data_IF_963796814512
#
_entry.id   IF_963796814512
#
_cell.length_a   1.000
_cell.length_b   1.000
_cell.length_c   1.000
_cell.angle_alpha   90.00
_cell.angle_beta   90.00
_cell.angle_gamma   90.00
#
_symmetry.space_group_name_H-M   'P 1'
#
loop_
_entity.id
_entity.type
_entity.pdbx_description
1 polymer ?
#
# COMPACT_ATOMS: atom_id res chain seq x y z
N UNK A 1 6.03 -1.47 -1.06
CA UNK A 1 6.56 -1.84 0.20
C UNK A 1 7.21 -0.21 1.26
N UNK A 2 6.32 0.11 2.20
CA UNK A 2 6.73 1.35 2.71
C UNK A 2 8.28 1.18 3.79
N UNK A 3 8.46 2.55 4.11
CA UNK A 3 9.73 2.84 5.35
C UNK A 3 9.32 2.27 6.23
N UNK A 4 8.34 1.40 7.25
CA UNK A 4 7.63 1.43 8.24
C UNK A 4 8.07 0.15 7.97
N UNK A 5 7.87 -0.86 7.05
CA UNK A 5 8.04 -2.28 6.16
C UNK A 5 9.89 -2.47 6.55
N UNK A 6 10.49 -1.70 6.11
CA UNK A 6 12.07 -1.34 5.50
C UNK A 6 12.51 -1.63 7.70
N UNK A 7 11.92 -1.10 8.38
CA UNK A 7 12.32 -0.99 9.56
C UNK A 7 12.27 -3.06 10.27
N UNK A 8 11.26 -3.29 9.86
CA UNK A 8 10.81 -4.99 10.04
C UNK A 8 11.52 -5.92 9.23
N UNK A 9 11.78 -5.65 8.24
CA UNK A 9 12.50 -6.54 7.29
C UNK A 9 13.16 -7.61 7.65
N UNK A 10 14.61 -7.07 7.88
CA UNK A 10 15.35 -7.57 8.90
C UNK A 10 15.20 -8.67 9.91
N UNK A 11 14.11 -8.41 10.62
CA UNK A 11 13.55 -9.24 11.87
C UNK A 11 12.52 -10.23 11.09
N UNK A 12 12.16 -9.99 10.22
CA UNK A 12 11.16 -10.81 9.58
C UNK A 12 11.73 -11.77 8.66
N UNK A 13 12.68 -11.89 8.17
CA UNK A 13 13.92 -12.50 7.32
C UNK A 13 14.39 -13.16 8.34
N UNK A 14 14.94 -12.92 9.36
CA UNK A 14 15.47 -14.25 10.33
C UNK A 14 14.29 -14.19 10.78
N UNK A 15 13.23 -14.35 11.66
CA UNK A 15 12.57 -14.98 11.66
C UNK A 15 11.64 -16.38 10.83
N UNK A 16 12.07 -15.73 9.79
CA UNK A 16 11.47 -16.86 8.50
C UNK A 16 12.87 -17.58 8.08
N UNK A 17 13.86 -17.30 8.22
CA UNK A 17 14.98 -18.45 7.94
C UNK A 17 14.78 -19.06 9.42
N UNK A 18 14.56 -19.07 10.42
CA UNK A 18 14.51 -19.77 11.90
C UNK A 18 13.55 -20.72 11.69
N UNK A 19 12.00 -20.04 11.28
CA UNK A 19 10.87 -21.24 11.33
C UNK A 19 10.89 -21.73 9.93
N UNK A 20 11.53 -21.54 9.19
CA UNK A 20 11.66 -22.63 8.02
C UNK A 20 10.52 -22.04 7.37
N UNK A 21 10.34 -20.81 7.60
CA UNK A 21 9.11 -20.34 5.80
C UNK A 21 9.07 -19.69 5.38
N UNK A 22 8.59 -20.06 4.01
CA UNK A 22 9.21 -19.15 2.47
C UNK A 22 8.54 -17.54 2.90
N UNK A 23 9.79 -17.04 2.21
CA UNK A 23 9.03 -15.35 2.15
C UNK A 23 9.00 -14.93 0.87
N UNK A 24 7.77 -13.77 0.97
CA UNK A 24 7.20 -13.22 0.31
C UNK A 24 7.51 -11.23 0.04
N UNK A 25 7.33 -10.99 -1.29
CA UNK A 25 7.45 -9.91 -1.56
C UNK A 25 6.02 -9.37 -1.87
N UNK A 26 5.75 -8.18 -1.64
CA UNK A 26 4.47 -7.87 -2.20
C UNK A 26 4.33 -6.03 -2.30
N UNK A 27 3.97 -5.18 -3.67
CA UNK A 27 4.05 -4.08 -3.55
C UNK A 27 3.24 -3.51 -2.70
N UNK A 28 2.52 -3.59 -2.45
CA UNK A 28 0.61 -3.33 -1.96
C UNK A 28 0.40 -1.34 -2.43
N UNK A 29 0.03 -1.65 -3.54
CA UNK A 29 0.25 -1.10 -4.56
C UNK A 29 -1.15 -0.36 -5.01
N UNK A 30 -1.21 0.90 -4.47
CA UNK A 30 -2.27 1.86 -4.51
C UNK A 30 -2.67 3.10 -5.06
N UNK A 31 -1.04 2.93 -6.38
CA UNK A 31 -1.13 3.50 -7.37
C UNK A 31 -0.37 3.16 -8.54
N UNK A 32 -0.42 3.68 -9.61
CA UNK A 32 0.01 3.00 -10.87
C UNK A 32 1.58 2.68 -10.65
N UNK A 33 2.52 3.65 -10.50
CA UNK A 33 3.17 4.10 -10.08
C UNK A 33 4.55 3.17 -9.26
N UNK A 34 3.35 2.29 -8.31
CA UNK A 34 3.75 0.99 -7.19
C UNK A 34 3.90 0.12 -7.58
N UNK A 35 2.93 -0.53 -8.23
CA UNK A 35 2.95 -1.64 -8.86
C UNK A 35 4.47 -2.15 -9.11
N UNK A 36 4.76 -3.42 -9.39
CA UNK A 36 6.25 -3.89 -9.27
C UNK A 36 7.33 -3.27 -7.94
N UNK A 37 6.66 -2.60 -6.95
CA UNK A 37 7.76 -2.50 -6.14
C UNK A 37 8.32 -3.20 -5.16
N UNK A 38 7.68 -4.18 -5.07
CA UNK A 38 7.80 -5.16 -4.40
C UNK A 38 7.37 -6.82 -5.08
N UNK A 39 7.98 -7.73 -4.93
CA UNK A 39 7.49 -9.13 -5.77
C UNK A 39 7.94 -10.54 -5.34
N UNK A 40 7.78 -11.20 -5.48
CA UNK A 40 8.27 -12.50 -5.23
C UNK A 40 8.86 -13.24 -6.59
N UNK A 41 9.80 -13.50 -6.52
CA UNK A 41 10.55 -14.78 -7.37
C UNK A 41 10.28 -16.23 -7.01
N UNK A 42 9.62 -16.80 -7.81
CA UNK A 42 9.46 -18.18 -7.99
C UNK A 42 9.61 -19.27 -9.55
N UNK A 43 10.69 -20.21 -9.40
CA UNK A 43 10.58 -20.85 -10.94
C UNK A 43 9.78 -21.12 -11.48
N UNK A 44 9.68 -20.95 -12.93
CA UNK A 44 8.28 -20.93 -13.95
C UNK A 44 7.41 -19.78 -14.25
N UNK A 45 6.18 -19.96 -14.40
CA UNK A 45 5.55 -18.98 -14.77
C UNK A 45 3.72 -18.86 -14.31
N UNK A 46 3.45 -20.44 -13.84
CA UNK A 46 2.19 -20.64 -13.81
C UNK A 46 1.70 -20.69 -12.66
N UNK A 47 0.65 -20.66 -11.79
CA UNK A 47 -0.45 -21.05 -10.74
C UNK A 47 0.57 -22.39 -9.98
N UNK A 48 0.58 -23.52 -10.85
CA UNK A 48 1.35 -24.82 -9.98
C UNK A 48 2.63 -24.68 -9.43
N UNK A 49 3.24 -23.81 -10.42
CA UNK A 49 4.73 -23.57 -10.12
C UNK A 49 4.88 -22.96 -9.03
N UNK A 50 4.32 -21.64 -8.70
CA UNK A 50 4.14 -20.86 -7.36
C UNK A 50 3.71 -21.98 -6.65
N UNK A 51 2.60 -22.72 -6.71
CA UNK A 51 1.96 -23.53 -5.47
C UNK A 51 3.44 -24.85 -4.91
N UNK A 52 3.64 -25.18 -6.51
CA UNK A 52 5.12 -25.85 -5.79
C UNK A 52 6.34 -24.47 -5.17
N UNK A 53 6.39 -23.95 -5.56
CA UNK A 53 7.38 -23.04 -4.70
C UNK A 53 7.13 -22.84 -3.58
N UNK A 54 5.91 -22.50 -3.28
CA UNK A 54 5.38 -22.18 -1.78
C UNK A 54 5.75 -23.49 -0.81
N UNK A 55 5.53 -24.49 -1.20
CA UNK A 55 5.65 -26.03 -0.60
C UNK A 55 7.60 -26.37 0.16
N UNK A 56 7.98 -25.93 -1.49
CA UNK A 56 9.78 -26.37 -1.52
C UNK A 56 9.98 -25.54 -0.97
N UNK A 57 9.96 -24.18 -0.60
CA UNK A 57 10.32 -22.83 -0.30
C UNK A 57 11.18 -22.18 -0.71
N UNK A 58 11.37 -21.95 -2.18
CA UNK A 58 12.12 -21.96 -3.36
C UNK A 58 12.00 -19.70 -3.95
N UNK A 59 11.07 -19.78 -2.89
CA UNK A 59 10.34 -17.97 -3.22
C UNK A 59 11.54 -17.26 -2.45
N UNK A 60 11.77 -16.31 -3.21
CA UNK A 60 12.21 -14.91 -3.14
C UNK A 60 11.77 -14.12 -3.02
N UNK A 61 11.71 -13.04 -1.81
CA UNK A 61 11.12 -11.48 -1.84
C UNK A 61 12.34 -10.53 -2.54
N UNK A 62 11.66 -9.72 -3.43
CA UNK A 62 12.71 -8.69 -4.15
C UNK A 62 11.88 -7.42 -4.50
N UNK A 63 12.35 -6.38 -5.18
CA UNK A 63 11.99 -5.18 -5.01
C UNK A 63 12.71 -4.01 -3.97
N UNK A 64 11.90 -3.22 -4.16
CA UNK A 64 12.75 -1.84 -3.48
C UNK A 64 11.75 -1.26 -2.45
N UNK A 65 12.44 -0.51 -1.26
CA UNK A 65 10.91 0.04 -0.20
C UNK A 65 11.17 1.18 -1.20
N UNK A 66 9.98 1.95 -0.66
CA UNK A 66 9.88 3.49 -1.02
C UNK A 66 10.68 3.66 -0.61
N UNK A 67 10.99 5.25 -1.07
CA UNK A 67 11.18 6.60 -0.85
C UNK A 67 10.61 7.29 0.00
N UNK A 68 10.94 8.28 0.67
CA UNK A 68 10.29 9.56 1.77
C UNK A 68 9.43 10.42 0.21
N UNK A 69 10.31 10.04 -0.88
CA UNK A 69 9.67 11.23 -2.50
C UNK A 69 8.08 10.27 -3.23
N UNK A 70 8.87 8.85 -2.93
CA UNK A 70 7.73 7.99 -3.54
C UNK A 70 6.57 8.04 -3.02
N UNK A 71 6.34 8.48 -1.62
CA UNK A 71 5.53 8.34 -0.36
C UNK A 71 4.29 9.93 -0.81
N UNK A 72 5.15 11.07 -0.74
CA UNK A 72 4.91 12.07 -0.72
C UNK A 72 4.19 12.82 -1.81
N UNK A 73 4.72 11.72 -3.13
CA UNK A 73 3.80 11.89 -4.33
C UNK A 73 2.63 11.58 -4.25
N UNK A 74 2.20 10.45 -3.48
CA UNK A 74 0.49 9.70 -3.80
C UNK A 74 -0.02 10.31 -2.36
N UNK A 75 0.82 10.67 -1.14
CA UNK A 75 -0.01 10.77 0.06
C UNK A 75 -0.36 12.56 0.08
N UNK A 76 0.22 13.49 -0.65
CA UNK A 76 -0.25 15.21 -0.92
C UNK A 76 -1.00 14.97 -1.11
N UNK A 77 -1.36 14.53 -2.35
CA UNK A 77 -3.24 15.12 -2.86
C UNK A 77 -4.18 14.15 -2.26
N UNK A 78 -3.97 12.77 -1.30
CA UNK A 78 -5.06 12.61 -0.72
C UNK A 78 -4.90 13.05 0.59
N UNK A 79 -4.32 13.70 1.40
CA UNK A 79 -3.84 14.33 2.57
C UNK A 79 -4.43 16.00 2.24
N UNK A 80 -4.24 16.26 0.74
CA UNK A 80 -5.26 17.96 0.43
C UNK A 80 -6.70 17.60 0.59
N UNK A 81 -7.26 16.84 -0.24
CA UNK A 81 -8.17 16.16 -0.45
C UNK A 81 -9.16 15.68 0.94
N UNK A 82 -8.43 15.24 1.71
CA UNK A 82 -8.97 14.65 2.98
C UNK A 82 -9.47 15.89 4.00
N UNK A 83 -7.87 16.65 3.95
CA UNK A 83 -7.99 17.90 5.42
C UNK A 83 -8.87 19.37 4.86
N UNK A 84 -8.87 19.52 3.47
CA UNK A 84 -8.88 20.89 3.33
C UNK A 84 -10.24 20.54 2.10
N UNK A 85 -10.40 19.87 1.04
CA UNK A 85 -11.56 19.77 -0.29
C UNK A 85 -12.74 19.16 0.54
N UNK A 86 -12.69 18.13 0.95
CA UNK A 86 -13.89 17.40 1.65
C UNK A 86 -14.65 18.07 2.94
N UNK A 87 -13.79 18.92 3.74
CA UNK A 87 -14.17 19.66 4.93
C UNK A 87 -14.77 20.42 4.70
N UNK A 88 -14.28 21.60 3.82
CA UNK A 88 -14.77 22.76 2.75
C UNK A 88 -16.14 22.67 2.00
N UNK A 89 -15.89 21.35 1.26
CA UNK A 89 -17.46 20.71 0.35
C UNK A 89 -18.47 20.53 1.51
N UNK A 90 -18.39 19.90 2.85
CA UNK A 90 -19.12 19.68 3.90
C UNK A 90 -19.30 20.58 4.64
N UNK A 91 -18.90 21.92 4.75
CA UNK A 91 -19.18 22.97 5.55
C UNK A 91 -20.18 23.91 4.28
N UNK A 92 -19.54 24.02 3.24
CA UNK A 92 -20.78 25.02 1.98
C UNK A 92 -22.02 24.00 2.36
N UNK A 93 -22.03 22.81 1.93
CA UNK A 93 -23.40 22.18 2.17
C UNK A 93 -23.95 22.13 3.25
N UNK A 94 -23.39 22.40 4.32
CA UNK A 94 -24.63 22.30 5.17
C UNK A 94 -25.21 24.09 5.18
N UNK A 95 -24.42 24.71 5.10
CA UNK A 95 -24.88 26.31 5.08
C UNK A 95 -25.82 26.39 3.90
N UNK A 96 -25.63 25.99 2.59
CA UNK A 96 -26.51 25.80 1.56
C UNK A 96 -27.93 25.32 2.19
N UNK A 97 -27.41 24.31 3.06
CA UNK A 97 -29.39 23.43 3.44
C UNK A 97 -29.56 24.55 4.51
N UNK A 98 -29.16 24.81 5.58
CA UNK A 98 -29.79 25.98 6.36
C UNK A 98 -30.44 27.41 5.69
N UNK A 99 -29.47 27.61 5.08
CA UNK A 99 -30.46 29.16 4.32
C UNK A 99 -31.52 28.58 3.45
N UNK A 100 -31.59 27.30 2.50
CA UNK A 100 -32.92 26.84 2.34
C UNK A 100 -33.94 26.59 3.03
N UNK A 101 -33.47 26.35 4.35
CA UNK A 101 -34.73 25.89 4.97
C UNK A 101 -35.02 26.96 5.65
N UNK A 102 -34.19 27.86 6.03
CA UNK A 102 -34.38 29.21 6.57
C UNK A 102 -35.62 30.36 5.44
N UNK A 103 -35.53 30.28 4.12
CA UNK A 103 -36.25 30.71 3.06
C UNK A 103 -37.92 29.85 2.88
N UNK A 104 -37.93 28.68 3.39
CA UNK A 104 -39.04 28.28 3.26
C UNK A 104 -39.96 28.42 4.33
N UNK A 105 -39.47 29.13 5.94
CA UNK A 105 -40.39 29.36 6.76
C UNK A 105 -40.52 30.48 7.13
#
# INVERSE_FOLDING_TARGET
>A
PSVAGRVSYQAVSALNARLGLPTFGGSDAHALSMIGLGYTYFPGSGIPDLLTAIAERTLIAGGRFMTFRDHAIIAAPNMWRSMIVSPAYKVQRAVRRTVTERSNR
#
